data_IF_278115523144
#
_entry.id   IF_278115523144
#
_cell.length_a   1.000
_cell.length_b   1.000
_cell.length_c   1.000
_cell.angle_alpha   90.00
_cell.angle_beta   90.00
_cell.angle_gamma   90.00
#
_symmetry.space_group_name_H-M   'P 1'
#
loop_
_entity.id
_entity.type
_entity.pdbx_description
1 polymer ?
#
# COMPACT_ATOMS: atom_id res chain seq x y z
N UNK A 1 10.73 21.82 -2.44
CA UNK A 1 9.69 20.52 -1.79
C UNK A 1 8.88 20.97 -0.94
N UNK A 2 7.52 19.60 -0.97
CA UNK A 2 6.31 20.27 -0.73
C UNK A 2 6.18 20.08 1.15
N UNK A 3 5.91 21.33 1.38
CA UNK A 3 6.32 21.48 2.75
C UNK A 3 5.37 20.66 3.63
N UNK A 4 5.45 19.13 3.85
CA UNK A 4 4.65 18.09 4.86
C UNK A 4 3.71 18.34 5.78
N UNK A 5 4.08 19.43 6.12
CA UNK A 5 2.53 20.30 6.82
C UNK A 5 1.43 20.52 6.50
N UNK A 6 1.01 20.41 5.11
CA UNK A 6 0.29 21.51 4.69
C UNK A 6 -0.64 19.92 3.45
N UNK A 7 -2.02 19.85 3.93
CA UNK A 7 -2.49 18.85 3.35
C UNK A 7 -2.37 19.43 1.23
N UNK A 8 -2.03 18.58 0.67
CA UNK A 8 -2.61 18.36 -0.92
C UNK A 8 -4.29 18.28 -1.26
N UNK A 9 -5.01 18.10 -0.25
CA UNK A 9 -6.21 17.99 -0.55
C UNK A 9 -7.10 17.88 0.64
N UNK A 10 -7.90 18.60 0.91
CA UNK A 10 -8.69 18.34 2.57
C UNK A 10 -10.28 18.94 2.18
N UNK A 11 -10.84 18.37 3.34
CA UNK A 11 -12.15 18.92 3.52
C UNK A 11 -11.97 18.96 5.24
N UNK A 12 -13.33 19.13 5.66
CA UNK A 12 -13.54 18.70 6.81
C UNK A 12 -13.64 17.76 7.46
N UNK A 13 -13.63 16.36 6.64
CA UNK A 13 -13.33 14.93 7.96
C UNK A 13 -11.93 14.20 7.04
N UNK A 14 -11.34 14.63 6.02
CA UNK A 14 -10.61 13.60 5.18
C UNK A 14 -9.56 15.38 5.23
N UNK A 15 -8.12 14.92 5.12
CA UNK A 15 -6.85 15.83 4.69
C UNK A 15 -5.89 14.34 4.31
N UNK A 16 -5.77 14.82 2.70
CA UNK A 16 -4.73 14.44 2.04
C UNK A 16 -2.93 14.68 2.09
N UNK A 17 -2.09 13.73 2.50
CA UNK A 17 -0.60 14.68 2.70
C UNK A 17 0.16 13.83 1.74
N UNK A 18 1.64 13.85 1.18
CA UNK A 18 2.47 13.27 0.41
C UNK A 18 2.35 11.92 0.63
N UNK A 19 2.35 11.37 2.26
CA UNK A 19 2.79 10.35 2.16
C UNK A 19 1.97 9.06 3.30
N UNK A 20 0.87 10.10 3.28
CA UNK A 20 -0.48 9.67 4.28
C UNK A 20 -1.59 10.29 4.14
N UNK A 21 -2.88 9.85 4.28
CA UNK A 21 -4.16 10.48 4.68
C UNK A 21 -5.01 10.48 5.84
N UNK A 22 -5.42 11.77 6.29
CA UNK A 22 -5.82 11.52 7.71
C UNK A 22 -7.50 11.52 7.47
N UNK A 23 -8.56 10.36 8.24
CA UNK A 23 -9.65 10.76 8.68
C UNK A 23 -10.04 11.32 9.70
N UNK A 24 -10.43 12.70 10.03
CA UNK A 24 -11.26 13.43 10.90
C UNK A 24 -12.48 12.60 12.07
N UNK A 25 -12.60 12.89 12.76
CA UNK A 25 -13.91 12.56 13.46
C UNK A 25 -14.07 10.89 13.31
N UNK A 26 -13.02 10.24 13.05
CA UNK A 26 -13.04 8.69 12.74
C UNK A 26 -13.50 8.10 14.31
N UNK A 27 -13.56 8.19 15.29
CA UNK A 27 -14.64 8.04 15.78
C UNK A 27 -15.52 9.35 16.92
N UNK A 28 -16.66 8.94 16.21
CA UNK A 28 -17.34 10.36 16.03
C UNK A 28 -18.10 10.47 17.67
N UNK A 29 -18.39 11.80 18.12
CA UNK A 29 -17.44 13.24 17.75
C UNK A 29 -15.84 13.20 18.04
N UNK A 30 -15.19 12.43 17.99
CA UNK A 30 -13.34 12.44 18.41
C UNK A 30 -12.59 11.94 17.52
N UNK A 31 -11.45 11.54 17.50
CA UNK A 31 -10.35 10.79 17.28
C UNK A 31 -10.17 11.17 15.77
N UNK A 32 -8.96 10.39 15.24
CA UNK A 32 -8.46 10.77 14.04
C UNK A 32 -7.46 9.77 13.34
N UNK A 33 -7.90 9.27 12.19
CA UNK A 33 -7.33 7.75 11.76
C UNK A 33 -6.07 8.25 10.85
N UNK A 34 -4.82 8.04 10.44
CA UNK A 34 -3.41 8.58 10.05
C UNK A 34 -3.52 6.82 9.00
N UNK A 35 -3.61 7.35 8.01
CA UNK A 35 -3.44 6.12 6.81
C UNK A 35 -2.56 6.19 6.17
N UNK A 36 -1.23 5.37 6.29
CA UNK A 36 -0.32 5.61 5.42
C UNK A 36 -0.57 4.66 3.95
N UNK A 37 0.07 5.40 2.63
CA UNK A 37 -0.38 4.95 1.62
C UNK A 37 0.62 3.57 1.33
N UNK A 38 1.60 3.67 1.84
CA UNK A 38 2.48 2.19 2.00
C UNK A 38 1.95 1.11 2.69
N UNK A 39 0.44 1.23 3.52
CA UNK A 39 -0.24 0.41 3.64
C UNK A 39 -1.46 -0.38 3.04
N UNK A 40 -1.65 0.80 2.35
CA UNK A 40 -2.70 0.47 1.56
C UNK A 40 -2.75 -0.74 0.41
N UNK A 41 -3.35 -1.72 0.64
CA UNK A 41 -3.41 -3.39 -0.43
C UNK A 41 -4.49 -2.39 -1.95
N UNK A 42 -5.64 -1.86 -1.69
CA UNK A 42 -6.13 -1.58 -2.86
C UNK A 42 -7.36 0.00 -2.52
N UNK A 43 -7.31 0.38 -3.57
CA UNK A 43 -8.18 1.25 -3.73
C UNK A 43 -9.15 1.63 -5.02
N UNK A 44 -10.60 1.37 -4.52
CA UNK A 44 -11.06 1.16 -5.90
C UNK A 44 -12.16 2.57 -5.77
N UNK A 45 -12.61 2.85 -6.93
CA UNK A 45 -13.44 4.03 -7.36
C UNK A 45 -14.47 3.29 -7.29
N UNK A 46 -16.16 3.65 -6.70
CA UNK A 46 -17.58 3.22 -7.05
C UNK A 46 -18.44 4.16 -6.74
N UNK A 47 -19.61 3.64 -7.42
CA UNK A 47 -20.79 4.86 -7.67
C UNK A 47 -21.21 4.73 -6.43
N UNK A 48 -21.94 6.01 -5.74
CA UNK A 48 -23.05 5.43 -4.79
C UNK A 48 -24.34 4.92 -4.81
N UNK A 49 -24.78 4.79 -6.41
CA UNK A 49 -26.26 4.22 -6.63
C UNK A 49 -26.01 3.29 -6.46
N UNK A 50 -24.68 2.18 -6.28
CA UNK A 50 -24.27 0.76 -6.08
C UNK A 50 -24.82 0.40 -4.62
N UNK A 51 -24.87 1.60 -3.83
CA UNK A 51 -25.02 1.44 -2.63
C UNK A 51 -26.38 1.17 -2.00
N UNK A 52 -26.92 0.32 -0.99
CA UNK A 52 -27.85 0.28 -0.90
C UNK A 52 -28.38 0.70 0.41
N UNK A 53 -29.96 1.10 0.62
CA UNK A 53 -30.34 2.52 1.94
C UNK A 53 -29.66 2.03 2.87
N UNK A 54 -29.27 0.77 3.37
CA UNK A 54 -28.79 0.25 4.87
C UNK A 54 -27.12 0.44 4.76
N UNK A 55 -26.71 0.52 3.53
CA UNK A 55 -25.21 1.13 3.63
C UNK A 55 -24.93 2.57 3.20
N UNK A 56 -25.96 3.72 3.08
CA UNK A 56 -26.11 4.69 3.24
C UNK A 56 -25.95 5.71 4.57
N UNK A 57 -25.36 5.28 5.55
CA UNK A 57 -24.64 5.39 6.76
C UNK A 57 -24.13 6.67 6.84
N UNK A 58 -24.43 7.58 7.21
CA UNK A 58 -23.49 8.99 7.81
C UNK A 58 -22.22 8.90 8.30
N UNK A 59 -21.88 7.75 9.24
CA UNK A 59 -20.76 7.62 10.09
C UNK A 59 -20.68 6.15 10.26
N UNK A 60 -19.55 5.41 10.77
CA UNK A 60 -19.48 4.17 11.27
C UNK A 60 -19.85 2.84 10.52
N UNK A 61 -19.99 1.55 11.27
CA UNK A 61 -20.03 0.67 10.57
C UNK A 61 -21.34 0.37 10.21
N UNK A 62 -21.70 -0.26 8.71
CA UNK A 62 -23.31 -0.47 8.58
C UNK A 62 -23.17 -2.24 8.68
N UNK A 63 -24.25 -2.87 7.90
CA UNK A 63 -24.90 -4.18 8.14
C UNK A 63 -23.17 -4.79 7.45
N UNK A 64 -22.54 -4.05 6.00
CA UNK A 64 -21.78 -4.69 5.43
C UNK A 64 -20.05 -4.38 6.22
N UNK A 65 -19.02 -4.93 5.83
CA UNK A 65 -17.75 -4.66 6.14
C UNK A 65 -17.55 -3.81 5.60
N UNK A 66 -17.55 -2.74 5.52
CA UNK A 66 -17.16 -1.52 5.52
C UNK A 66 -17.78 -0.24 6.42
N UNK A 67 -16.24 0.32 6.69
CA UNK A 67 -16.45 2.10 7.99
C UNK A 67 -16.61 2.83 6.83
N UNK A 68 -17.64 3.63 7.53
CA UNK A 68 -17.65 4.78 6.92
C UNK A 68 -16.98 5.93 7.79
N UNK A 69 -16.43 6.73 6.72
CA UNK A 69 -16.02 8.17 7.71
C UNK A 69 -17.21 9.26 7.76
N UNK A 70 -17.17 10.41 8.14
CA UNK A 70 -18.44 11.36 9.08
C UNK A 70 -18.49 11.64 7.62
N UNK A 71 -19.37 11.68 7.05
CA UNK A 71 -20.02 12.97 5.84
C UNK A 71 -21.54 12.93 5.74
N UNK A 72 -21.69 14.13 6.32
CA UNK A 72 -23.17 14.96 6.37
C UNK A 72 -23.72 14.84 4.83
N UNK A 73 -23.24 15.09 3.99
CA UNK A 73 -23.28 15.11 2.63
C UNK A 73 -23.33 13.82 1.68
N UNK A 74 -22.84 12.88 2.43
CA UNK A 74 -23.15 11.30 1.54
C UNK A 74 -23.96 11.11 0.44
N UNK A 75 -25.83 11.39 0.78
CA UNK A 75 -26.32 11.32 -0.12
C UNK A 75 -26.31 12.00 -1.42
N UNK A 76 -25.52 13.11 -1.54
CA UNK A 76 -25.47 14.13 -2.54
C UNK A 76 -24.35 13.77 -2.67
N UNK A 77 -23.43 12.80 -2.70
CA UNK A 77 -21.89 12.48 -3.59
C UNK A 77 -22.32 11.79 -4.96
N UNK A 78 -21.78 11.39 -5.83
CA UNK A 78 -21.95 10.32 -6.79
C UNK A 78 -20.86 9.03 -6.67
N UNK A 79 -19.79 9.30 -6.13
CA UNK A 79 -18.67 8.36 -5.80
C UNK A 79 -18.37 8.16 -4.28
N UNK A 80 -17.90 7.10 -3.92
CA UNK A 80 -16.86 6.95 -2.91
C UNK A 80 -15.91 5.99 -3.75
N UNK A 81 -14.74 6.39 -2.20
CA UNK A 81 -13.44 5.31 -2.45
C UNK A 81 -13.72 4.10 -1.60
N UNK A 82 -13.61 2.50 -1.99
CA UNK A 82 -13.27 1.96 -1.08
C UNK A 82 -11.67 1.22 -0.52
N UNK A 83 -11.66 1.21 0.40
CA UNK A 83 -9.83 1.23 0.85
C UNK A 83 -10.02 0.17 2.05
N UNK A 84 -9.08 -0.93 0.95
CA UNK A 84 -8.25 -2.36 1.57
C UNK A 84 -7.03 -1.24 2.29
N UNK A 85 -7.10 -0.88 3.84
CA UNK A 85 -5.33 -0.51 4.90
C UNK A 85 -4.81 -1.67 5.35
N UNK A 86 -5.43 -2.51 4.72
CA UNK A 86 -4.57 -3.82 5.32
C UNK A 86 -5.03 -3.53 6.95
N UNK A 87 -6.42 -3.72 7.23
CA UNK A 87 -7.14 -4.20 8.25
C UNK A 87 -8.95 -4.01 8.51
N UNK A 88 -9.32 -4.50 9.00
CA UNK A 88 -10.53 -5.22 9.10
C UNK A 88 -11.17 -3.97 10.16
N UNK A 89 -12.35 -3.32 9.46
CA UNK A 89 -13.11 -3.33 8.56
C UNK A 89 -12.56 -2.22 7.55
N UNK A 90 -13.21 -2.39 6.06
CA UNK A 90 -12.49 -1.45 4.84
C UNK A 90 -13.02 -0.16 4.95
N UNK A 91 -12.84 0.76 4.47
CA UNK A 91 -12.64 2.31 4.86
C UNK A 91 -13.37 2.95 3.41
N UNK A 92 -14.65 3.29 3.48
CA UNK A 92 -15.33 3.89 2.37
C UNK A 92 -15.03 5.52 2.65
N UNK A 93 -14.77 5.83 1.69
CA UNK A 93 -14.75 7.62 1.76
C UNK A 93 -15.29 8.30 0.91
N UNK A 94 -15.87 9.39 1.37
CA UNK A 94 -16.34 10.07 0.34
C UNK A 94 -16.01 11.94 0.11
N UNK A 95 -16.23 12.35 -0.49
CA UNK A 95 -15.93 14.00 -0.67
C UNK A 95 -16.34 14.76 -1.98
N UNK A 96 -16.54 15.76 -2.23
CA UNK A 96 -17.02 16.56 -3.16
C UNK A 96 -16.35 15.78 -4.40
N UNK A 97 -17.20 15.49 -5.52
CA UNK A 97 -16.91 14.90 -7.24
C UNK A 97 -15.56 14.78 -7.34
N UNK A 98 -15.23 16.18 -7.59
CA UNK A 98 -14.15 16.05 -8.07
C UNK A 98 -12.36 15.84 -6.90
N UNK A 99 -12.78 16.57 -6.08
CA UNK A 99 -11.85 15.96 -4.58
C UNK A 99 -11.35 14.33 -4.63
N UNK A 100 -12.65 13.74 -4.63
CA UNK A 100 -12.72 12.09 -4.64
C UNK A 100 -12.12 11.61 -5.26
N UNK A 101 -12.15 11.96 -6.84
CA UNK A 101 -11.56 11.58 -8.25
C UNK A 101 -10.09 12.31 -8.06
N UNK A 102 -10.06 12.89 -8.00
CA UNK A 102 -8.48 13.63 -7.60
C UNK A 102 -7.73 12.90 -6.49
N UNK A 103 -8.04 12.40 -5.00
CA UNK A 103 -7.41 11.55 -4.17
C UNK A 103 -7.41 9.84 -4.74
N UNK A 104 -8.45 9.68 -5.65
CA UNK A 104 -8.31 8.37 -5.61
C UNK A 104 -7.18 8.30 -6.81
N UNK A 105 -6.83 8.97 -7.81
CA UNK A 105 -6.09 8.83 -8.71
C UNK A 105 -4.51 8.83 -7.76
N UNK A 106 -4.86 10.05 -6.68
CA UNK A 106 -3.33 10.35 -6.31
C UNK A 106 -2.87 8.75 -5.40
N UNK A 107 -3.38 8.12 -4.82
CA UNK A 107 -3.61 6.92 -3.63
C UNK A 107 -3.21 5.82 -4.79
N UNK A 108 -3.66 5.73 -6.07
CA UNK A 108 -3.38 4.93 -7.15
C UNK A 108 -2.28 4.96 -7.58
N UNK A 109 -1.82 6.38 -7.46
CA UNK A 109 -0.35 6.47 -8.22
C UNK A 109 0.65 5.78 -7.11
N UNK A 110 0.34 6.26 -5.81
CA UNK A 110 0.96 6.09 -5.00
C UNK A 110 1.16 4.17 -4.10
N UNK A 111 0.13 3.84 -4.53
CA UNK A 111 0.20 2.26 -4.78
C UNK A 111 1.19 1.42 -5.48
N UNK A 112 1.13 2.02 -7.08
CA UNK A 112 1.86 1.63 -7.81
C UNK A 112 3.39 1.93 -8.09
N UNK A 113 3.92 2.90 -7.38
CA UNK A 113 4.70 3.17 -7.29
C UNK A 113 5.21 2.72 -5.88
N UNK A 114 4.60 2.25 -4.59
CA UNK A 114 5.10 1.48 -3.81
C UNK A 114 5.16 0.03 -4.07
N UNK A 115 4.26 -0.86 -4.96
CA UNK A 115 4.45 -1.99 -5.76
C UNK A 115 5.91 -2.44 -6.86
N UNK A 116 6.26 -1.42 -7.30
CA UNK A 116 7.31 -1.11 -8.13
C UNK A 116 8.37 -1.47 -7.48
N UNK A 117 8.59 -0.58 -6.65
CA UNK A 117 10.03 -0.49 -5.62
C UNK A 117 10.19 -1.57 -5.10
N UNK A 118 8.87 -2.56 -4.69
CA UNK A 118 8.82 -3.90 -3.16
C UNK A 118 9.57 -4.75 -4.98
N UNK A 119 9.12 -4.61 -5.74
CA UNK A 119 9.44 -5.95 -7.29
C UNK A 119 10.78 -5.60 -7.48
N UNK A 120 11.26 -4.59 -7.19
CA UNK A 120 12.84 -4.06 -7.45
C UNK A 120 13.82 -4.59 -6.46
N UNK A 121 13.11 -4.48 -4.89
CA UNK A 121 14.30 -4.75 -4.20
C UNK A 121 14.08 -6.14 -4.00
N UNK A 122 12.85 -7.08 -4.70
CA UNK A 122 12.98 -8.60 -4.29
C UNK A 122 13.87 -8.57 -5.27
N UNK A 123 14.21 -8.58 -6.65
CA UNK A 123 14.97 -8.83 -7.25
C UNK A 123 16.19 -8.31 -7.17
N UNK A 124 16.52 -7.50 -6.61
CA UNK A 124 18.16 -7.35 -6.09
C UNK A 124 18.57 -8.22 -5.34
N UNK A 125 17.90 -8.36 -4.29
CA UNK A 125 18.20 -9.26 -3.40
C UNK A 125 18.03 -10.41 -3.86
N UNK A 126 17.26 -10.89 -5.04
CA UNK A 126 17.59 -12.48 -5.52
C UNK A 126 18.93 -12.43 -6.25
N UNK A 127 19.14 -11.22 -7.26
CA UNK A 127 20.29 -11.14 -7.62
C UNK A 127 21.46 -11.58 -6.91
N UNK A 128 21.58 -10.71 -5.74
CA UNK A 128 22.98 -10.95 -4.88
C UNK A 128 23.36 -12.04 -4.46
N UNK A 129 21.87 -12.98 -3.92
CA UNK A 129 21.50 -14.36 -3.02
C UNK A 129 22.23 -15.10 -4.18
N UNK A 130 21.66 -15.08 -5.65
CA UNK A 130 22.17 -16.10 -6.58
C UNK A 130 23.71 -15.95 -6.33
N UNK A 131 24.33 -14.50 -6.75
CA UNK A 131 25.62 -14.33 -6.92
C UNK A 131 26.59 -14.94 -5.70
N UNK A 132 25.80 -14.86 -4.62
CA UNK A 132 26.34 -15.53 -3.78
C UNK A 132 26.61 -17.27 -3.73
N UNK A 133 25.63 -17.61 -3.75
CA UNK A 133 25.25 -18.91 -3.91
C UNK A 133 26.52 -19.66 -4.89
N UNK A 134 26.68 -18.92 -6.28
CA UNK A 134 27.49 -19.18 -7.14
C UNK A 134 29.10 -19.43 -7.03
N UNK A 135 29.46 -18.53 -6.28
CA UNK A 135 30.60 -17.85 -5.77
C UNK A 135 30.95 -19.04 -4.45
N UNK A 136 30.34 -19.81 -3.82
CA UNK A 136 30.43 -20.51 -2.99
C UNK A 136 30.67 -21.62 -4.01
N UNK A 137 29.67 -22.01 -4.71
CA UNK A 137 29.86 -23.13 -5.66
C UNK A 137 31.33 -23.60 -6.88
N UNK A 138 31.51 -21.92 -7.00
CA UNK A 138 32.89 -22.33 -7.87
C UNK A 138 33.83 -22.52 -6.68
N UNK A 139 34.26 -21.82 -5.94
CA UNK A 139 35.37 -22.28 -4.40
C UNK A 139 35.37 -23.56 -4.11
N UNK A 140 33.93 -24.31 -4.15
CA UNK A 140 34.31 -25.86 -4.07
C UNK A 140 34.45 -26.45 -5.30
N UNK A 141 34.41 -26.39 -6.16
CA UNK A 141 35.09 -27.24 -7.24
C UNK A 141 36.39 -26.51 -7.60
N UNK A 142 37.19 -25.71 -7.70
CA UNK A 142 38.42 -25.27 -7.56
C UNK A 142 38.94 -26.13 -6.66
N UNK A 143 38.81 -26.28 -4.85
CA UNK A 143 38.84 -26.82 -3.87
C UNK A 143 39.32 -28.50 -4.28
N UNK A 144 37.79 -29.17 -4.86
CA UNK A 144 38.01 -30.32 -5.21
C UNK A 144 38.92 -30.83 -6.83
N UNK A 145 39.36 -29.60 -7.34
CA UNK A 145 40.57 -29.68 -8.66
C UNK A 145 41.97 -29.97 -7.61
N UNK A 146 41.96 -28.80 -6.72
CA UNK A 146 42.99 -28.86 -6.59
C UNK A 146 43.72 -29.96 -5.81
N UNK A 147 42.44 -30.69 -4.85
CA UNK A 147 42.52 -32.17 -4.30
C UNK A 147 42.91 -33.30 -5.05
N UNK A 148 42.20 -33.44 -6.38
CA UNK A 148 42.38 -34.43 -7.17
C UNK A 148 43.90 -34.12 -8.08
N UNK A 149 44.62 -32.80 -7.98
CA UNK A 149 45.95 -33.01 -8.52
C UNK A 149 46.82 -33.30 -7.57
N UNK A 150 46.83 -32.56 -6.48
CA UNK A 150 47.36 -33.22 -5.16
C UNK A 150 47.72 -34.36 -5.51
N UNK A 151 46.67 -35.38 -5.21
CA UNK A 151 46.46 -36.91 -5.20
C UNK A 151 47.04 -37.68 -6.20
N UNK A 152 47.65 -37.24 -7.45
CA UNK A 152 48.05 -37.54 -8.61
C UNK A 152 49.73 -37.35 -8.78
N UNK A 153 50.17 -36.03 -8.41
CA UNK A 153 51.38 -35.75 -8.01
C UNK A 153 51.73 -36.75 -7.33
N UNK A 154 51.64 -36.95 -6.45
CA UNK A 154 51.86 -37.97 -5.24
C UNK A 154 51.90 -39.19 -5.36
N UNK A 155 51.02 -40.05 -6.45
CA UNK A 155 51.16 -41.24 -6.87
C UNK A 155 52.46 -41.32 -8.39
N UNK A 156 53.11 -40.36 -8.73
CA UNK A 156 54.33 -39.99 -9.90
C UNK A 156 55.43 -40.02 -9.11
N UNK A 157 55.90 -40.09 -7.46
CA UNK A 157 56.90 -40.43 -6.75
C UNK A 157 57.17 -41.82 -6.34
#
# INVERSE_FOLDING_TARGET
>A
MVNSNQPLISNNFVACYPDYFVIFLYYFPFGKKKIYYNKIRSCELHSTDDLDFFEQKLWGMALSPVWWHCDMKRLMRKNYILLDANQWPLIGITMDDKDIIDIYNFIRQKIYFNQSNFANEKLIYNSSKTTSEKEIEDKKSAENLKNKQIFRDKLDQ
#
